data_IF_646001427687
#
_entry.id   IF_646001427687
#
_cell.length_a   1.000
_cell.length_b   1.000
_cell.length_c   1.000
_cell.angle_alpha   90.00
_cell.angle_beta   90.00
_cell.angle_gamma   90.00
#
_symmetry.space_group_name_H-M   'P 1'
#
loop_
_entity.id
_entity.type
_entity.pdbx_description
1 polymer ?
#
# COMPACT_ATOMS: atom_id res chain seq x y z
N UNK A 1 25.09 -8.14 -31.81
CA UNK A 1 23.29 -8.43 -31.65
C UNK A 1 23.12 -7.00 -31.39
N UNK A 2 22.51 -5.83 -31.64
CA UNK A 2 22.23 -4.49 -31.23
C UNK A 2 20.62 -4.57 -30.93
N UNK A 3 20.85 -4.82 -29.38
CA UNK A 3 19.08 -4.65 -28.51
C UNK A 3 18.31 -3.74 -29.56
N UNK A 4 17.66 -3.59 -30.29
CA UNK A 4 16.70 -2.69 -30.99
C UNK A 4 15.38 -3.09 -29.63
N UNK A 5 15.92 -2.23 -28.55
CA UNK A 5 14.18 -2.10 -27.63
C UNK A 5 13.49 -0.58 -28.59
N UNK A 6 12.18 -1.28 -28.70
CA UNK A 6 11.11 -0.11 -29.03
C UNK A 6 11.31 0.99 -28.05
N UNK A 7 11.05 2.15 -28.92
CA UNK A 7 11.13 3.36 -27.69
C UNK A 7 9.93 3.06 -27.03
N UNK A 8 9.56 3.51 -25.82
CA UNK A 8 8.14 3.95 -24.68
C UNK A 8 7.35 4.49 -25.20
N UNK A 9 7.73 5.31 -26.49
CA UNK A 9 6.48 6.15 -27.27
C UNK A 9 5.94 4.98 -28.25
N UNK A 10 6.79 4.15 -28.69
CA UNK A 10 6.25 3.41 -29.81
C UNK A 10 5.37 1.84 -29.45
N UNK A 11 5.93 1.83 -28.07
CA UNK A 11 5.26 0.98 -27.30
C UNK A 11 4.08 0.93 -26.69
N UNK A 12 3.82 2.30 -25.85
CA UNK A 12 2.55 2.83 -25.53
C UNK A 12 1.40 3.26 -26.95
N UNK A 13 2.17 3.35 -28.20
CA UNK A 13 1.32 3.43 -29.31
C UNK A 13 0.28 2.27 -30.12
N UNK A 14 1.10 1.15 -29.47
CA UNK A 14 1.06 -0.66 -29.95
C UNK A 14 0.11 -1.33 -29.19
N UNK A 15 0.47 -0.61 -28.16
CA UNK A 15 -0.60 -1.11 -26.66
C UNK A 15 -1.97 -0.34 -26.38
N UNK A 16 -1.94 1.05 -27.16
CA UNK A 16 -3.11 2.01 -27.18
C UNK A 16 -2.95 2.25 -25.56
N UNK A 17 -2.24 2.86 -24.90
CA UNK A 17 -2.11 3.06 -23.35
C UNK A 17 -1.44 4.57 -23.31
N UNK A 18 -1.12 5.24 -22.67
CA UNK A 18 -0.73 6.34 -22.14
C UNK A 18 0.57 6.27 -22.19
N UNK A 19 1.42 7.18 -22.68
CA UNK A 19 3.40 7.09 -22.72
C UNK A 19 3.66 7.34 -21.45
N UNK A 20 3.00 8.38 -20.65
CA UNK A 20 3.37 8.05 -18.78
C UNK A 20 3.35 7.15 -18.13
N UNK A 21 2.03 6.13 -18.50
CA UNK A 21 1.63 5.00 -17.39
C UNK A 21 2.74 3.73 -17.67
N UNK A 22 3.21 3.49 -19.30
CA UNK A 22 4.47 2.49 -19.52
C UNK A 22 5.76 2.75 -19.41
N UNK A 23 6.29 4.36 -19.38
CA UNK A 23 7.06 4.74 -18.60
C UNK A 23 7.22 4.38 -17.42
N UNK A 24 6.36 4.81 -16.47
CA UNK A 24 5.58 4.69 -15.15
C UNK A 24 6.02 3.12 -14.54
N UNK A 25 5.56 2.05 -15.66
CA UNK A 25 5.50 0.90 -15.13
C UNK A 25 7.07 0.41 -15.61
N UNK A 26 7.58 0.62 -16.65
CA UNK A 26 8.79 -0.01 -16.71
C UNK A 26 9.84 0.70 -15.72
N UNK A 27 9.79 1.85 -15.62
CA UNK A 27 10.95 2.48 -14.47
C UNK A 27 10.27 2.19 -13.35
N UNK A 28 9.28 2.02 -12.22
CA UNK A 28 9.39 0.99 -10.92
C UNK A 28 8.95 -0.28 -11.09
N UNK A 29 8.73 -1.01 -12.15
CA UNK A 29 8.63 -2.37 -11.88
C UNK A 29 9.95 -3.28 -12.68
N UNK A 30 10.84 -2.51 -13.42
CA UNK A 30 11.99 -3.13 -13.87
C UNK A 30 13.35 -3.75 -13.19
N UNK A 31 13.88 -4.39 -13.11
CA UNK A 31 14.94 -4.64 -12.34
C UNK A 31 16.32 -4.54 -13.19
N UNK A 32 17.38 -4.66 -12.61
CA UNK A 32 18.85 -4.70 -13.35
C UNK A 32 19.03 -5.59 -14.67
N UNK A 33 18.49 -6.25 -14.25
CA UNK A 33 18.45 -7.29 -15.02
C UNK A 33 17.52 -7.28 -16.47
N UNK A 34 16.67 -5.67 -16.95
CA UNK A 34 15.46 -5.13 -17.28
C UNK A 34 14.54 -5.96 -16.87
N UNK A 35 13.44 -6.01 -18.17
CA UNK A 35 11.86 -5.72 -17.37
C UNK A 35 11.52 -7.20 -17.81
N UNK A 36 10.85 -7.63 -16.81
CA UNK A 36 9.91 -9.18 -16.40
C UNK A 36 8.79 -9.14 -15.97
N UNK A 37 7.82 -9.24 -16.73
CA UNK A 37 6.61 -9.46 -17.22
C UNK A 37 6.44 -9.73 -15.34
N UNK A 38 6.23 -11.23 -15.24
CA UNK A 38 6.14 -11.53 -13.60
C UNK A 38 6.67 -10.89 -12.68
N UNK A 39 7.99 -11.05 -12.69
CA UNK A 39 8.26 -9.98 -11.39
C UNK A 39 8.03 -8.48 -11.29
N UNK A 40 7.78 -7.53 -12.21
CA UNK A 40 6.83 -6.42 -12.55
C UNK A 40 5.70 -6.33 -11.83
N UNK A 41 4.57 -7.51 -12.21
CA UNK A 41 3.11 -7.39 -12.04
C UNK A 41 3.36 -8.05 -10.14
N UNK A 42 4.25 -9.26 -9.60
CA UNK A 42 4.45 -9.22 -8.43
C UNK A 42 5.01 -8.04 -7.67
N UNK A 43 5.86 -7.16 -7.95
CA UNK A 43 5.94 -5.83 -7.14
C UNK A 43 4.88 -5.30 -7.16
N UNK A 44 4.51 -4.82 -8.67
CA UNK A 44 3.01 -3.61 -8.84
C UNK A 44 2.09 -4.47 -7.62
N UNK A 45 1.71 -5.94 -7.05
CA UNK A 45 0.91 -6.35 -6.16
C UNK A 45 1.72 -6.09 -4.43
N UNK A 46 2.82 -6.42 -4.74
CA UNK A 46 3.40 -6.05 -3.11
C UNK A 46 3.70 -4.71 -2.62
N UNK A 47 3.82 -3.67 -3.97
CA UNK A 47 4.03 -2.26 -3.49
C UNK A 47 2.52 -1.76 -3.32
N UNK A 48 1.46 -2.33 -4.05
CA UNK A 48 -0.27 -1.49 -3.92
C UNK A 48 -0.56 -2.16 -2.70
N UNK A 49 -0.28 -3.72 -2.18
CA UNK A 49 -0.17 -4.65 -0.45
C UNK A 49 0.36 -3.38 0.27
N UNK A 50 1.48 -3.07 0.02
CA UNK A 50 1.86 -1.66 1.29
C UNK A 50 1.95 -0.37 1.33
N UNK A 51 1.08 0.20 0.28
CA UNK A 51 0.47 1.05 0.59
C UNK A 51 -1.66 1.15 0.95
N UNK A 52 -1.81 -0.42 0.82
CA UNK A 52 -2.84 -0.15 1.36
C UNK A 52 -2.93 -0.17 2.66
N UNK A 53 -1.88 -1.23 3.63
CA UNK A 53 -0.91 -1.64 4.88
C UNK A 53 -0.54 -0.17 5.03
N UNK A 54 -0.81 1.14 4.65
CA UNK A 54 -0.51 2.23 5.85
C UNK A 54 -0.54 2.15 7.16
N UNK A 55 0.37 1.99 8.14
CA UNK A 55 0.16 2.07 9.52
C UNK A 55 -1.18 2.19 10.07
N UNK A 56 -2.43 1.22 10.00
CA UNK A 56 -3.29 1.85 10.25
C UNK A 56 -3.70 2.38 11.92
N UNK A 57 -4.69 2.92 12.76
CA UNK A 57 -5.01 3.55 13.75
C UNK A 57 -4.36 2.41 14.90
N UNK A 58 -4.56 1.35 14.42
CA UNK A 58 -4.09 0.37 15.68
C UNK A 58 -2.57 0.00 15.97
N UNK A 59 -2.33 -0.17 14.98
CA UNK A 59 -0.46 -0.05 14.27
C UNK A 59 0.22 0.78 14.83
N UNK A 60 -0.38 2.04 15.32
CA UNK A 60 0.15 3.44 15.24
C UNK A 60 -0.01 4.01 16.72
N UNK A 61 -0.98 3.41 17.25
CA UNK A 61 -1.49 3.93 19.11
C UNK A 61 -1.98 2.39 19.76
N UNK A 62 -0.64 1.67 20.08
CA UNK A 62 -0.50 0.19 21.42
C UNK A 62 -1.55 0.26 22.22
N UNK A 63 -1.77 1.81 23.04
CA UNK A 63 -3.15 1.81 23.90
C UNK A 63 -3.93 1.18 23.66
N UNK A 64 -4.55 1.89 22.07
CA UNK A 64 -5.91 1.67 21.72
C UNK A 64 -5.76 0.34 20.75
N UNK A 65 -5.01 -0.56 20.54
CA UNK A 65 -4.98 -1.91 20.13
C UNK A 65 -4.92 -2.83 21.26
N UNK A 66 -4.58 -2.54 22.13
CA UNK A 66 -4.40 -3.62 24.26
C UNK A 66 -6.00 -3.36 23.90
N UNK A 67 -6.46 -2.39 23.74
CA UNK A 67 -7.90 -1.94 24.54
C UNK A 67 -9.28 -3.18 23.66
N UNK A 68 -9.28 -2.89 21.94
CA UNK A 68 -9.80 -3.61 21.31
C UNK A 68 -9.08 -5.26 21.38
N UNK A 69 -7.89 -5.31 21.42
CA UNK A 69 -7.41 -6.52 21.92
C UNK A 69 -8.69 -7.07 23.17
N UNK A 70 -8.04 -6.60 23.96
CA UNK A 70 -8.71 -7.14 25.13
C UNK A 70 -10.43 -7.13 25.23
N UNK A 71 -11.33 -6.51 24.05
CA UNK A 71 -12.67 -6.59 24.38
C UNK A 71 -12.96 -7.44 23.43
N UNK A 72 -12.24 -7.62 22.48
CA UNK A 72 -12.63 -8.86 21.43
C UNK A 72 -12.56 -10.73 22.42
N UNK A 73 -11.01 -10.15 23.48
CA UNK A 73 -11.17 -11.77 24.12
C UNK A 73 -12.62 -11.63 24.82
N UNK A 74 -13.19 -10.68 25.53
CA UNK A 74 -14.01 -10.68 26.26
C UNK A 74 -15.62 -10.93 25.13
N UNK A 75 -15.53 -11.20 24.19
CA UNK A 75 -16.16 -11.34 23.42
C UNK A 75 -17.15 -10.39 22.64
N UNK A 76 -17.15 -8.96 23.16
CA UNK A 76 -17.06 -8.08 22.40
C UNK A 76 -17.76 -7.56 20.73
N UNK A 77 -18.60 -7.86 20.60
CA UNK A 77 -18.85 -7.29 19.36
C UNK A 77 -18.30 -6.06 18.61
N UNK A 78 -17.57 -6.11 17.61
CA UNK A 78 -16.60 -5.01 17.00
C UNK A 78 -17.48 -3.94 16.82
N UNK A 79 -19.11 -3.82 16.75
CA UNK A 79 -19.63 -2.28 16.70
C UNK A 79 -20.09 -1.82 18.55
N UNK A 80 -19.98 -2.62 19.11
CA UNK A 80 -20.16 -2.45 20.44
C UNK A 80 -18.46 -1.50 21.09
N UNK A 81 -17.43 -1.71 20.25
CA UNK A 81 -15.71 -1.34 20.75
C UNK A 81 -15.84 -0.14 20.28
N UNK A 82 -16.66 -0.08 18.49
CA UNK A 82 -16.17 0.92 18.22
C UNK A 82 -17.55 1.93 18.34
N UNK A 83 -18.60 2.16 18.82
CA UNK A 83 -19.16 3.06 19.84
C UNK A 83 -18.42 3.14 20.89
N UNK A 84 -18.24 2.44 22.07
CA UNK A 84 -17.36 2.56 23.24
C UNK A 84 -16.24 3.72 22.86
N UNK A 85 -15.72 3.38 21.88
CA UNK A 85 -14.20 4.16 21.43
C UNK A 85 -14.88 5.59 21.33
N UNK A 86 -15.82 5.70 21.06
CA UNK A 86 -16.23 7.12 20.91
C UNK A 86 -16.15 8.20 22.12
N UNK A 87 -16.70 7.17 22.97
CA UNK A 87 -17.34 8.18 24.90
C UNK A 87 -16.06 7.92 25.20
N UNK A 88 -14.88 7.22 25.05
CA UNK A 88 -13.55 7.28 25.91
C UNK A 88 -12.75 7.40 25.11
N UNK A 89 -11.86 8.67 25.23
CA UNK A 89 -11.17 9.87 24.93
C UNK A 89 -9.89 9.12 24.49
N UNK A 90 -9.45 7.95 23.65
CA UNK A 90 -7.77 7.81 23.50
C UNK A 90 -7.11 9.05 22.94
N UNK A 91 -6.33 9.79 23.57
CA UNK A 91 -5.49 10.59 23.08
C UNK A 91 -4.96 10.22 21.85
N UNK A 92 -5.42 11.53 20.70
CA UNK A 92 -5.02 11.50 19.75
C UNK A 92 -3.51 11.61 19.31
N UNK A 93 -2.56 11.00 19.47
CA UNK A 93 -0.98 10.80 19.08
C UNK A 93 -0.43 11.66 17.80
N UNK A 94 -0.77 12.75 18.14
CA UNK A 94 -0.06 13.60 16.82
C UNK A 94 0.95 14.55 17.76
N UNK A 95 1.94 13.62 18.32
CA UNK A 95 3.16 14.28 18.62
C UNK A 95 3.83 14.59 17.06
N UNK A 96 3.75 15.95 16.91
CA UNK A 96 4.48 16.25 15.59
C UNK A 96 6.06 16.15 16.49
N UNK A 97 7.04 15.17 16.24
CA UNK A 97 8.52 15.77 15.85
C UNK A 97 8.45 16.93 15.78
N UNK A 98 9.18 18.29 15.88
CA UNK A 98 10.04 18.97 16.01
C UNK A 98 11.55 18.42 15.67
#
# INVERSE_FOLDING_TARGET
MSKKGNSITAIANELGRQRTTVFREVKQNSEKSGYRAFSASRRAQDSAGSRRRRRTRLEKNEPLREYVLRRLNQQWSPCAISKRLKVVSFGHGNENIA
#
